data_IF_315864647813
#
_entry.id   IF_315864647813
#
_cell.length_a   1.000
_cell.length_b   1.000
_cell.length_c   1.000
_cell.angle_alpha   90.00
_cell.angle_beta   90.00
_cell.angle_gamma   90.00
#
_symmetry.space_group_name_H-M   'P 1'
#
loop_
_entity.id
_entity.type
_entity.pdbx_description
1 polymer ?
#
# COMPACT_ATOMS: atom_id res chain seq x y z
N UNK A 1 -13.87 0.28 4.93
CA UNK A 1 -12.30 -0.29 5.58
C UNK A 1 -11.52 -1.19 4.31
N UNK A 2 -10.80 -0.09 3.94
CA UNK A 2 -10.51 -0.87 2.15
C UNK A 2 -9.27 -1.80 2.06
N UNK A 3 -8.72 -1.55 3.16
CA UNK A 3 -7.52 -2.91 3.48
C UNK A 3 -8.62 -4.59 3.59
N UNK A 4 -8.25 -5.27 2.19
CA UNK A 4 -8.88 -6.91 2.53
C UNK A 4 -7.88 -7.53 3.24
N UNK A 5 -6.77 -8.16 2.74
CA UNK A 5 -5.68 -8.71 3.45
C UNK A 5 -4.00 -8.21 3.55
N UNK A 6 -3.17 -8.25 4.60
CA UNK A 6 -2.05 -7.96 4.81
C UNK A 6 -0.90 -8.69 5.39
N UNK A 7 -0.20 -9.17 4.29
CA UNK A 7 0.47 -10.95 3.99
C UNK A 7 2.06 -10.49 3.57
N UNK A 8 3.18 -11.00 4.14
CA UNK A 8 4.47 -11.20 4.24
C UNK A 8 5.13 -11.95 4.97
N UNK A 9 6.53 -11.43 5.27
CA UNK A 9 7.47 -12.02 5.88
C UNK A 9 9.11 -10.66 5.96
N UNK A 10 9.71 -9.97 7.15
CA UNK A 10 10.17 -9.42 6.98
C UNK A 10 9.68 -8.14 6.37
N UNK A 11 11.00 -7.70 5.19
CA UNK A 11 10.64 -6.34 4.69
C UNK A 11 9.99 -6.61 3.24
N UNK A 12 9.72 -7.61 3.11
CA UNK A 12 8.54 -8.16 1.96
C UNK A 12 6.86 -8.23 2.18
N UNK A 13 6.13 -7.11 2.16
CA UNK A 13 5.42 -7.10 2.65
C UNK A 13 4.05 -7.08 1.66
N UNK A 14 3.20 -7.32 1.25
CA UNK A 14 1.97 -7.07 0.41
C UNK A 14 0.34 -6.69 1.49
N UNK A 15 0.18 -5.64 0.85
CA UNK A 15 -0.87 -4.90 1.33
C UNK A 15 -2.44 -4.81 0.39
N UNK A 16 -3.31 -5.87 0.25
CA UNK A 16 -4.36 -5.54 -0.63
C UNK A 16 -5.51 -5.17 -0.57
N UNK A 17 -5.77 -4.37 -1.42
CA UNK A 17 -7.29 -3.69 -1.12
C UNK A 17 -8.30 -3.52 -2.25
N UNK A 18 -9.32 -4.07 -1.38
CA UNK A 18 -10.71 -4.38 -1.99
C UNK A 18 -11.59 -3.59 -1.27
N UNK A 19 -12.95 -3.36 -2.59
CA UNK A 19 -13.90 -1.91 -1.86
C UNK A 19 -14.64 -2.87 -0.82
N UNK A 20 -15.09 -3.93 -0.94
CA UNK A 20 -15.55 -4.90 -0.14
C UNK A 20 -14.86 -5.88 0.66
N UNK A 21 -14.60 -6.79 1.70
CA UNK A 21 -14.09 -7.55 2.45
C UNK A 21 -14.70 -9.15 2.38
N UNK A 22 -16.06 -8.79 2.34
CA UNK A 22 -16.66 -10.33 1.83
C UNK A 22 -16.45 -10.29 0.15
N UNK A 23 -17.02 -9.36 -0.84
CA UNK A 23 -17.10 -10.02 -1.83
C UNK A 23 -15.61 -9.87 -2.25
N UNK A 24 -14.39 -9.43 -2.19
CA UNK A 24 -12.99 -9.19 -2.09
C UNK A 24 -13.07 -8.45 -3.86
N UNK A 25 -14.15 -7.80 -3.95
CA UNK A 25 -14.00 -7.03 -5.38
C UNK A 25 -13.18 -5.75 -5.07
N UNK A 26 -11.60 -6.16 -6.33
CA UNK A 26 -10.69 -5.47 -6.30
C UNK A 26 -10.67 -3.80 -6.09
N UNK A 27 -9.80 -2.96 -5.96
CA UNK A 27 -9.52 -1.99 -5.56
C UNK A 27 -8.72 -1.23 -6.61
N UNK A 28 -8.53 -1.44 -7.69
CA UNK A 28 -7.28 -1.17 -8.80
C UNK A 28 -7.50 0.09 -8.81
N UNK A 29 -8.31 0.61 -8.99
CA UNK A 29 -7.95 2.66 -9.01
C UNK A 29 -7.92 2.90 -8.04
N UNK A 30 -8.19 2.75 -6.81
CA UNK A 30 -7.78 3.72 -5.49
C UNK A 30 -6.18 2.94 -5.80
N UNK A 31 -5.65 1.79 -5.57
CA UNK A 31 -4.67 1.28 -5.48
C UNK A 31 -3.80 1.57 -6.94
N UNK A 32 -3.84 1.93 -7.71
CA UNK A 32 -3.22 2.57 -8.75
C UNK A 32 -2.99 4.02 -8.42
N UNK A 33 -3.95 4.73 -7.66
CA UNK A 33 -3.33 6.32 -7.76
C UNK A 33 -2.87 5.96 -5.96
N UNK A 34 -2.55 5.33 -5.29
CA UNK A 34 -1.41 5.04 -4.49
C UNK A 34 -0.11 5.39 -4.56
N UNK A 35 0.62 5.34 -5.36
CA UNK A 35 1.84 5.02 -6.17
C UNK A 35 1.99 7.00 -6.44
N UNK A 36 1.50 7.23 -7.06
CA UNK A 36 1.83 8.72 -7.20
C UNK A 36 1.54 9.87 -5.89
N UNK A 37 0.44 9.01 -4.91
CA UNK A 37 0.07 10.18 -4.01
C UNK A 37 0.92 9.88 -2.94
N UNK A 38 2.01 9.13 -2.92
CA UNK A 38 3.12 9.00 -1.93
C UNK A 38 3.95 9.18 -2.55
N UNK A 39 3.97 9.36 -3.76
CA UNK A 39 5.61 9.94 -4.15
C UNK A 39 5.12 11.49 -4.41
N UNK A 40 4.14 11.67 -4.27
CA UNK A 40 3.98 13.60 -3.68
C UNK A 40 4.57 13.90 -2.66
N UNK A 41 4.38 13.01 -1.79
CA UNK A 41 4.82 13.24 -0.34
C UNK A 41 6.15 12.41 0.46
N UNK A 42 7.12 12.47 -1.14
CA UNK A 42 8.53 12.24 -0.47
C UNK A 42 8.65 10.37 -0.62
N UNK A 43 7.44 9.26 -0.69
CA UNK A 43 7.77 8.19 -0.51
C UNK A 43 7.63 7.42 -1.76
N UNK A 44 8.15 6.83 -2.21
CA UNK A 44 8.43 5.96 -3.40
C UNK A 44 7.74 4.39 -2.72
N UNK A 45 6.65 3.78 -3.24
CA UNK A 45 6.02 2.58 -3.33
C UNK A 45 5.67 1.90 -4.24
N UNK A 46 5.43 0.50 -4.31
CA UNK A 46 5.58 -0.18 -5.71
C UNK A 46 3.47 -0.35 -5.54
N UNK A 47 2.54 0.35 -6.02
CA UNK A 47 1.44 0.09 -6.27
C UNK A 47 0.97 -0.56 -7.68
N UNK A 48 -0.09 -0.95 -7.18
CA UNK A 48 -0.82 -1.60 -9.04
C UNK A 48 -0.78 -2.97 -9.03
N UNK A 49 0.48 -4.01 -8.13
CA UNK A 49 0.83 -4.97 -8.58
C UNK A 49 -0.70 -6.24 -8.43
N UNK A 50 0.14 -7.42 -8.90
CA UNK A 50 -0.79 -8.87 -8.49
C UNK A 50 -1.67 -8.64 -9.86
N UNK A 51 -2.69 -9.81 -9.93
CA UNK A 51 -3.81 -10.18 -11.43
C UNK A 51 -4.70 -8.87 -11.23
N UNK A 52 -4.74 -8.38 -10.13
CA UNK A 52 -6.01 -7.25 -10.20
C UNK A 52 -5.50 -5.90 -9.87
N UNK A 53 -4.31 -5.60 -10.47
CA UNK A 53 -3.85 -4.36 -9.86
C UNK A 53 -4.36 -3.74 -8.31
N UNK A 54 -4.24 -4.47 -7.13
CA UNK A 54 -5.02 -4.06 -6.18
C UNK A 54 -3.92 -4.19 -4.97
N UNK A 55 -2.54 -4.56 -5.42
CA UNK A 55 -1.59 -4.78 -3.84
C UNK A 55 -0.75 -3.85 -4.20
N UNK A 56 -0.35 -3.19 -3.26
CA UNK A 56 0.85 -2.58 -2.69
C UNK A 56 1.74 -3.15 -2.03
N UNK A 57 3.12 -3.13 -2.64
CA UNK A 57 4.19 -3.88 -1.88
C UNK A 57 5.32 -3.00 -1.01
N UNK A 58 5.36 -3.32 0.19
CA UNK A 58 6.60 -2.92 0.78
C UNK A 58 7.28 -3.63 0.73
N UNK A 59 8.88 -2.72 -0.16
CA UNK A 59 10.04 -3.61 -0.36
C UNK A 59 11.27 -2.65 -0.17
N UNK A 60 11.28 -1.95 1.08
CA UNK A 60 12.48 -1.11 1.47
C UNK A 60 13.70 -2.07 1.41
N UNK A 61 15.20 -1.37 1.59
CA UNK A 61 16.37 -1.76 1.46
C UNK A 61 16.69 -2.25 3.41
N UNK A 62 17.17 -2.97 3.76
CA UNK A 62 17.57 -4.13 4.60
C UNK A 62 18.12 -3.31 5.57
N UNK A 63 18.44 -1.92 5.66
CA UNK A 63 19.06 -1.22 6.69
C UNK A 63 17.92 0.01 7.09
N UNK A 64 16.27 -0.17 6.41
CA UNK A 64 15.38 0.36 6.88
C UNK A 64 15.25 0.26 8.25
N UNK A 65 15.43 1.35 9.01
CA UNK A 65 14.74 1.88 10.75
C UNK A 65 13.58 1.91 10.99
N UNK A 66 13.31 1.60 11.65
CA UNK A 66 11.99 1.74 12.73
C UNK A 66 11.31 3.05 12.51
N UNK A 67 12.02 4.08 12.47
CA UNK A 67 11.26 5.29 12.45
C UNK A 67 10.79 5.84 10.88
N UNK A 68 11.78 5.65 10.04
CA UNK A 68 11.94 5.37 8.67
C UNK A 68 10.53 4.55 8.18
N UNK A 69 10.43 3.26 9.23
CA UNK A 69 9.45 2.71 8.75
C UNK A 69 7.99 3.37 9.23
N UNK A 70 8.07 3.83 10.36
CA UNK A 70 6.88 5.10 10.92
C UNK A 70 6.40 5.88 10.10
N UNK A 71 7.19 6.48 9.37
CA UNK A 71 7.37 7.71 8.53
C UNK A 71 6.48 7.38 7.17
N UNK A 72 6.81 6.21 6.47
CA UNK A 72 6.65 5.25 5.19
C UNK A 72 5.07 4.80 5.69
N UNK A 73 4.94 4.56 6.66
CA UNK A 73 3.58 4.14 6.99
C UNK A 73 2.19 5.30 7.69
N UNK A 74 2.81 6.53 8.40
CA UNK A 74 2.29 7.92 7.86
C UNK A 74 1.80 8.54 6.83
N UNK A 75 2.49 8.06 5.53
CA UNK A 75 2.34 8.79 4.68
C UNK A 75 1.84 7.72 3.55
N UNK A 76 1.68 6.49 4.23
CA UNK A 76 0.21 5.69 3.08
C UNK A 76 -0.60 5.50 4.16
N UNK A 77 -1.38 5.84 5.20
CA UNK A 77 -2.40 6.26 5.83
C UNK A 77 -2.95 7.46 5.73
N UNK A 78 -2.12 8.14 4.65
CA UNK A 78 -2.85 10.08 4.55
C UNK A 78 -3.08 9.88 3.10
N UNK A 79 -1.93 8.85 2.66
CA UNK A 79 -2.60 8.43 0.84
C UNK A 79 -3.80 7.78 0.80
N UNK A 80 -4.04 6.73 1.50
CA UNK A 80 -5.56 5.94 1.74
C UNK A 80 -6.45 6.64 1.77
N UNK A 81 -6.83 7.62 3.26
CA UNK A 81 -7.78 8.79 3.33
C UNK A 81 -7.74 9.50 2.34
N UNK A 82 -6.64 9.49 1.04
CA UNK A 82 -6.86 10.72 0.18
C UNK A 82 -7.75 9.60 -0.95
N UNK A 83 -7.19 8.51 -0.77
CA UNK A 83 -7.63 7.76 -2.75
C UNK A 83 -9.01 7.13 -2.22
N UNK A 84 -9.56 6.69 -1.27
CA UNK A 84 -10.86 6.35 -0.65
C UNK A 84 -11.72 7.51 -0.47
#
# INVERSE_FOLDING_TARGET
DIIGDVRGLGLLIGIELVKDRKTKEPASKETLRMGPEALKRGLQIAAGLGAHNNIIRLTPPLIVTKDEADVAINIIEACLKQVT
#
